data_IF_022472644167
#
_entry.id   IF_022472644167
#
_cell.length_a   1.000
_cell.length_b   1.000
_cell.length_c   1.000
_cell.angle_alpha   90.00
_cell.angle_beta   90.00
_cell.angle_gamma   90.00
#
_symmetry.space_group_name_H-M   'P 1'
#
loop_
_entity.id
_entity.type
_entity.pdbx_description
1 polymer ?
#
# COMPACT_ATOMS: atom_id res chain seq x y z
N UNK A 1 7.94 -4.94 -78.07
CA UNK A 1 7.09 -6.13 -76.70
C UNK A 1 7.69 -7.32 -76.26
N UNK A 2 7.69 -7.73 -75.17
CA UNK A 2 7.97 -8.39 -74.37
C UNK A 2 8.84 -8.94 -73.13
N UNK A 3 8.59 -7.48 -71.77
CA UNK A 3 9.32 -7.96 -70.77
C UNK A 3 8.98 -9.40 -69.68
N UNK A 4 9.74 -10.13 -69.88
CA UNK A 4 9.78 -11.44 -68.58
C UNK A 4 10.29 -11.91 -68.17
N UNK A 5 10.60 -11.31 -66.84
CA UNK A 5 11.09 -11.50 -65.65
C UNK A 5 10.07 -12.11 -64.97
N UNK A 6 9.91 -13.27 -64.53
CA UNK A 6 9.10 -14.05 -63.86
C UNK A 6 10.20 -14.51 -62.36
N UNK A 7 9.72 -13.09 -61.41
CA UNK A 7 9.57 -13.57 -59.70
C UNK A 7 9.00 -14.60 -59.78
N UNK A 8 9.06 -15.54 -58.62
CA UNK A 8 8.54 -16.53 -58.15
C UNK A 8 7.60 -15.63 -56.99
N UNK A 9 6.08 -15.50 -57.55
CA UNK A 9 5.19 -15.75 -56.80
C UNK A 9 5.77 -16.03 -55.01
N UNK A 10 6.53 -15.27 -54.40
CA UNK A 10 5.92 -16.09 -52.59
C UNK A 10 4.54 -16.00 -52.41
N UNK A 11 3.85 -16.97 -52.46
CA UNK A 11 2.25 -17.25 -52.25
C UNK A 11 2.01 -17.21 -50.93
N UNK A 12 1.13 -16.05 -50.52
CA UNK A 12 0.42 -16.07 -49.55
C UNK A 12 -0.26 -17.46 -48.85
N UNK A 13 0.42 -17.56 -48.01
CA UNK A 13 0.51 -19.03 -47.27
C UNK A 13 1.14 -19.80 -45.97
N UNK A 14 2.99 -19.48 -46.59
CA UNK A 14 3.92 -19.99 -45.90
C UNK A 14 4.00 -19.11 -44.83
N UNK A 15 3.92 -19.58 -43.64
CA UNK A 15 4.09 -19.75 -42.03
C UNK A 15 5.67 -19.29 -42.34
N UNK A 16 6.25 -18.30 -41.95
CA UNK A 16 7.38 -17.96 -41.69
C UNK A 16 8.00 -18.72 -40.27
N UNK A 17 8.21 -19.67 -39.77
CA UNK A 17 8.85 -20.43 -38.97
C UNK A 17 10.58 -19.77 -38.37
N UNK A 18 10.56 -19.18 -37.95
CA UNK A 18 12.48 -18.75 -37.34
C UNK A 18 12.42 -19.87 -36.16
N UNK A 19 13.18 -21.37 -37.07
CA UNK A 19 13.74 -22.10 -35.98
C UNK A 19 15.14 -21.59 -35.76
N UNK A 20 14.91 -21.15 -33.95
CA UNK A 20 16.88 -20.80 -33.34
C UNK A 20 17.51 -22.21 -33.80
N UNK A 21 18.58 -21.61 -34.68
CA UNK A 21 19.58 -23.17 -34.85
C UNK A 21 20.36 -23.43 -33.91
N UNK A 22 20.20 -22.36 -32.45
CA UNK A 22 20.85 -23.18 -30.98
C UNK A 22 19.93 -23.93 -30.79
N UNK A 23 20.52 -25.05 -30.10
CA UNK A 23 19.58 -26.09 -29.42
C UNK A 23 19.46 -25.26 -28.14
N UNK A 24 18.31 -25.01 -27.70
CA UNK A 24 17.86 -24.51 -26.34
C UNK A 24 17.60 -25.71 -25.79
N UNK A 25 18.98 -25.86 -24.68
CA UNK A 25 18.47 -26.95 -23.47
C UNK A 25 18.31 -25.98 -22.70
N UNK A 26 16.85 -26.16 -21.87
CA UNK A 26 16.32 -26.31 -20.72
C UNK A 26 17.37 -26.74 -19.58
N UNK A 27 17.04 -26.38 -18.53
CA UNK A 27 18.17 -27.43 -17.49
C UNK A 27 16.85 -28.76 -17.38
N UNK A 28 17.73 -29.69 -16.54
CA UNK A 28 17.06 -30.92 -16.51
C UNK A 28 15.75 -30.23 -14.95
N UNK A 29 16.19 -29.65 -14.07
CA UNK A 29 15.48 -28.97 -13.27
C UNK A 29 14.33 -28.55 -13.79
N UNK A 30 14.41 -27.06 -15.14
CA UNK A 30 13.39 -26.86 -15.22
C UNK A 30 12.37 -27.72 -15.79
N UNK A 31 12.89 -28.53 -16.42
CA UNK A 31 11.99 -29.44 -17.51
C UNK A 31 11.16 -30.72 -16.65
N UNK A 32 12.04 -31.36 -15.42
CA UNK A 32 11.47 -31.89 -14.24
C UNK A 32 10.39 -31.18 -13.55
N UNK A 33 10.32 -29.69 -13.17
CA UNK A 33 9.55 -29.26 -12.32
C UNK A 33 8.35 -28.89 -13.64
N UNK A 34 8.85 -28.85 -15.00
CA UNK A 34 7.62 -28.13 -15.82
C UNK A 34 6.76 -30.01 -16.59
N UNK A 35 7.66 -30.98 -15.92
CA UNK A 35 6.79 -32.37 -15.97
C UNK A 35 6.20 -32.94 -14.86
N UNK A 36 6.80 -32.14 -13.63
CA UNK A 36 6.32 -32.84 -12.37
C UNK A 36 4.30 -31.44 -12.36
N UNK A 37 4.59 -30.22 -12.96
CA UNK A 37 3.93 -29.32 -12.98
C UNK A 37 3.13 -29.47 -14.14
N UNK A 38 2.26 -30.24 -14.27
CA UNK A 38 0.68 -30.36 -14.80
C UNK A 38 -0.21 -29.15 -14.69
N UNK A 39 -0.04 -28.63 -13.61
CA UNK A 39 -0.89 -28.13 -12.82
C UNK A 39 -1.34 -26.80 -13.37
N UNK A 40 -2.77 -26.34 -13.20
CA UNK A 40 -3.16 -24.87 -13.33
C UNK A 40 -2.83 -23.65 -12.91
N UNK A 41 -2.28 -22.40 -13.25
CA UNK A 41 -1.82 -21.30 -12.45
C UNK A 41 -2.53 -21.06 -11.46
N UNK A 42 -3.81 -21.58 -11.18
CA UNK A 42 -4.04 -21.82 -9.57
C UNK A 42 -3.60 -22.50 -8.81
N UNK A 43 -3.39 -23.58 -8.85
CA UNK A 43 -2.40 -24.36 -7.79
C UNK A 43 -1.07 -24.41 -8.00
N UNK A 44 -0.61 -23.45 -8.86
CA UNK A 44 1.24 -22.91 -8.96
C UNK A 44 0.78 -21.98 -7.86
N UNK A 45 0.31 -21.19 -8.00
CA UNK A 45 -0.66 -19.90 -6.88
C UNK A 45 -0.76 -20.27 -5.61
N UNK A 46 -1.38 -21.48 -5.37
CA UNK A 46 -1.71 -21.49 -4.23
C UNK A 46 -0.55 -22.06 -3.33
N UNK A 47 0.51 -23.10 -4.24
CA UNK A 47 1.80 -24.02 -3.93
C UNK A 47 2.64 -22.99 -3.48
N UNK A 48 2.91 -21.79 -4.05
CA UNK A 48 3.28 -20.34 -3.68
C UNK A 48 3.10 -19.92 -2.34
N UNK A 49 1.68 -19.71 -2.32
CA UNK A 49 1.37 -18.63 -1.30
C UNK A 49 1.49 -19.38 0.19
N UNK A 50 1.50 -21.07 -0.06
CA UNK A 50 1.71 -22.18 1.26
C UNK A 50 3.02 -21.92 1.64
N UNK A 51 3.42 -22.00 0.55
CA UNK A 51 5.58 -21.71 0.72
C UNK A 51 5.86 -20.22 1.58
N UNK A 52 4.76 -19.52 1.00
CA UNK A 52 5.15 -18.20 1.70
C UNK A 52 4.79 -17.75 2.96
N UNK A 53 3.20 -18.75 3.14
CA UNK A 53 3.53 -18.67 4.69
C UNK A 53 3.89 -19.33 5.53
N UNK A 54 4.31 -20.07 5.21
CA UNK A 54 5.54 -21.49 5.89
C UNK A 54 6.67 -20.51 6.14
N UNK A 55 7.61 -19.65 5.21
CA UNK A 55 8.56 -19.16 5.16
C UNK A 55 8.25 -17.65 6.81
N UNK A 56 6.72 -17.30 6.43
CA UNK A 56 7.16 -16.23 7.28
C UNK A 56 6.38 -16.32 8.48
N UNK A 57 5.75 -17.80 9.03
CA UNK A 57 5.63 -18.22 9.87
C UNK A 57 6.78 -18.73 10.98
N UNK A 58 8.17 -18.95 9.72
CA UNK A 58 9.47 -19.39 10.44
C UNK A 58 10.01 -18.04 11.17
N UNK A 59 9.77 -16.82 9.96
CA UNK A 59 10.65 -15.87 10.82
C UNK A 59 10.08 -14.94 11.72
N UNK A 60 8.52 -15.40 11.58
CA UNK A 60 7.82 -14.91 12.92
C UNK A 60 8.28 -15.05 14.26
N UNK A 61 8.60 -16.71 14.33
CA UNK A 61 9.05 -17.44 15.33
C UNK A 61 9.83 -17.41 15.75
N UNK A 62 11.06 -17.36 14.99
CA UNK A 62 12.51 -16.62 14.92
C UNK A 62 12.34 -14.95 15.74
N UNK A 63 11.95 -14.31 15.41
CA UNK A 63 11.60 -12.81 15.78
C UNK A 63 10.74 -13.20 17.40
N UNK A 64 10.18 -14.00 17.26
CA UNK A 64 9.72 -14.34 18.85
C UNK A 64 10.35 -14.91 19.98
N UNK A 65 11.57 -15.60 19.06
CA UNK A 65 12.71 -15.89 20.03
C UNK A 65 13.56 -14.97 20.53
N UNK A 66 13.84 -14.31 19.78
CA UNK A 66 15.13 -13.18 19.93
C UNK A 66 14.08 -12.07 21.10
N UNK A 67 12.64 -11.76 20.80
CA UNK A 67 12.02 -10.90 21.35
C UNK A 67 12.27 -11.83 23.05
N UNK A 68 11.98 -12.54 23.29
CA UNK A 68 11.68 -14.12 24.52
C UNK A 68 13.37 -13.68 24.66
N UNK A 69 14.46 -13.47 24.33
CA UNK A 69 15.72 -13.87 24.76
C UNK A 69 15.93 -12.54 25.04
N UNK A 70 15.53 -11.23 24.78
CA UNK A 70 15.98 -9.97 25.19
C UNK A 70 14.73 -9.68 26.09
N UNK A 71 14.29 -10.07 26.71
CA UNK A 71 13.39 -10.17 27.88
C UNK A 71 13.87 -10.91 29.16
N UNK A 72 14.21 -11.78 28.54
CA UNK A 72 15.02 -12.24 29.78
C UNK A 72 16.16 -11.48 30.06
N UNK A 73 16.79 -11.33 29.38
CA UNK A 73 18.08 -10.34 30.00
C UNK A 73 17.70 -9.61 30.27
N UNK A 74 16.70 -8.34 30.08
CA UNK A 74 16.64 -7.51 30.68
C UNK A 74 15.52 -7.87 32.31
N UNK A 75 14.94 -8.84 32.02
CA UNK A 75 14.90 -9.43 33.26
C UNK A 75 15.95 -9.91 34.27
N UNK A 76 16.93 -10.73 34.03
CA UNK A 76 17.83 -11.05 34.56
C UNK A 76 18.98 -9.41 35.17
N UNK A 77 18.90 -8.03 34.00
CA UNK A 77 19.22 -6.63 34.38
C UNK A 77 18.87 -6.08 35.52
N UNK A 78 17.49 -6.43 35.46
CA UNK A 78 16.81 -5.52 36.67
C UNK A 78 16.81 -6.53 37.91
N UNK A 79 16.78 -7.77 37.76
CA UNK A 79 17.01 -8.34 39.25
C UNK A 79 18.02 -8.25 39.61
N UNK A 80 19.45 -8.08 38.98
CA UNK A 80 21.43 -7.75 39.48
C UNK A 80 20.80 -6.52 39.86
N UNK A 81 19.97 -5.71 39.33
CA UNK A 81 20.07 -3.88 39.64
C UNK A 81 19.34 -3.64 40.83
N UNK A 82 18.16 -4.46 41.55
CA UNK A 82 17.20 -5.32 42.49
C UNK A 82 18.58 -4.78 44.68
N UNK A 83 19.30 -5.25 44.57
CA UNK A 83 20.28 -5.38 45.75
C UNK A 83 20.75 -3.62 46.41
N UNK A 84 20.17 -3.05 46.82
CA UNK A 84 20.50 -1.59 47.52
C UNK A 84 19.71 -0.41 46.55
N UNK A 85 18.27 -0.52 46.45
CA UNK A 85 18.25 1.14 46.79
C UNK A 85 17.32 1.45 48.00
N UNK A 86 17.71 1.49 49.07
CA UNK A 86 17.60 2.03 50.18
C UNK A 86 15.88 3.23 50.39
N UNK A 87 15.02 2.64 50.78
CA UNK A 87 13.93 3.12 50.67
C UNK A 87 14.40 4.73 51.21
N UNK A 88 13.87 5.88 50.34
CA UNK A 88 13.77 7.30 50.39
C UNK A 88 12.36 7.19 49.73
N UNK A 89 11.43 7.88 50.57
CA UNK A 89 9.86 8.18 50.01
C UNK A 89 9.85 8.77 48.67
N UNK A 90 8.76 8.36 48.22
CA UNK A 90 7.97 9.74 47.42
C UNK A 90 6.68 8.43 47.13
N UNK A 91 5.85 8.84 47.69
CA UNK A 91 4.25 8.33 47.57
C UNK A 91 4.00 8.72 45.98
N UNK A 92 4.21 8.35 45.04
CA UNK A 92 3.28 8.11 44.17
C UNK A 92 1.79 7.98 44.13
N UNK A 93 1.28 9.15 44.83
CA UNK A 93 -0.41 9.21 44.53
C UNK A 93 -0.88 8.03 43.26
N UNK A 94 -1.70 7.20 43.84
CA UNK A 94 -2.41 6.18 43.40
C UNK A 94 -3.33 7.37 42.84
N UNK A 95 -3.89 7.78 41.69
CA UNK A 95 -5.28 7.96 41.21
C UNK A 95 -6.07 7.49 41.24
N UNK A 96 -7.18 7.07 42.23
CA UNK A 96 -8.47 6.76 42.28
C UNK A 96 -9.45 7.05 41.32
N UNK A 97 -8.81 6.27 40.00
CA UNK A 97 -10.50 6.86 39.30
C UNK A 97 -11.66 5.61 39.49
N UNK A 98 -12.50 5.88 39.96
CA UNK A 98 -13.51 4.96 40.42
C UNK A 98 -14.08 4.80 38.76
N UNK A 99 -13.73 3.35 38.33
CA UNK A 99 -14.54 2.90 37.18
C UNK A 99 -15.35 1.43 38.00
N UNK A 100 -16.28 1.02 37.32
CA UNK A 100 -17.38 0.59 37.73
C UNK A 100 -16.73 -1.20 37.31
N UNK A 101 -16.84 -1.80 38.40
CA UNK A 101 -16.34 -3.05 38.16
C UNK A 101 -16.99 -4.00 37.33
N UNK A 102 -16.33 -4.26 36.52
CA UNK A 102 -16.78 -5.11 35.33
C UNK A 102 -15.55 -5.43 34.10
N UNK A 103 -14.87 -6.78 34.97
CA UNK A 103 -14.21 -8.01 34.11
C UNK A 103 -13.31 -7.55 33.35
N UNK A 104 -12.08 -7.63 33.43
CA UNK A 104 -10.75 -7.35 33.03
C UNK A 104 -10.30 -9.15 32.99
N UNK A 105 -11.09 -10.21 32.47
CA UNK A 105 -10.47 -11.35 31.67
C UNK A 105 -10.35 -10.99 30.21
N UNK A 106 -8.67 -11.67 30.43
CA UNK A 106 -7.80 -11.76 29.16
C UNK A 106 -7.81 -12.98 28.30
N UNK A 107 -8.84 -13.75 27.97
CA UNK A 107 -8.87 -14.81 27.37
C UNK A 107 -10.38 -14.89 27.32
N UNK A 108 -10.93 -14.22 26.33
CA UNK A 108 -12.36 -14.05 25.69
C UNK A 108 -12.16 -14.36 23.97
N UNK A 109 -12.61 -15.10 23.26
CA UNK A 109 -12.49 -15.14 22.15
C UNK A 109 -13.29 -14.29 21.75
N UNK A 110 -13.04 -13.58 20.46
CA UNK A 110 -13.98 -12.29 20.02
C UNK A 110 -14.64 -12.95 19.10
N UNK A 111 -15.98 -12.71 20.06
CA UNK A 111 -17.56 -12.80 18.91
C UNK A 111 -17.62 -11.85 17.95
N UNK A 112 -17.59 -12.34 16.71
CA UNK A 112 -17.31 -11.21 15.59
C UNK A 112 -18.84 -10.68 15.04
N UNK A 113 -19.05 -9.66 14.70
CA UNK A 113 -20.34 -8.91 14.41
C UNK A 113 -22.09 -9.49 14.66
N UNK A 114 -22.06 -8.27 15.54
CA UNK A 114 -24.17 -7.94 15.70
C UNK A 114 -23.79 -6.12 15.53
N UNK A 115 -24.73 -6.17 14.41
CA UNK A 115 -24.93 -5.29 14.49
C UNK A 115 -25.79 -4.32 15.20
N UNK A 116 -25.31 -3.22 15.73
CA UNK A 116 -26.71 -1.61 16.15
C UNK A 116 -26.65 -0.55 15.36
N UNK A 117 -27.46 -0.64 14.34
CA UNK A 117 -27.62 -0.16 13.75
C UNK A 117 -29.52 0.13 14.62
N UNK A 118 -29.65 1.71 14.56
CA UNK A 118 -31.19 1.71 15.26
C UNK A 118 -31.02 2.69 16.22
N UNK A 119 -31.40 3.82 15.88
CA UNK A 119 -31.98 5.31 16.73
C UNK A 119 -31.62 5.79 18.01
N UNK A 120 -31.68 7.10 18.95
CA UNK A 120 -32.32 7.75 17.86
C UNK A 120 -31.75 9.68 18.04
N UNK A 121 -31.59 10.68 17.42
CA UNK A 121 -31.32 11.88 17.26
C UNK A 121 -32.17 13.09 18.15
N UNK A 122 -32.05 13.43 19.61
CA UNK A 122 -32.90 14.36 20.41
C UNK A 122 -31.88 15.19 20.94
N UNK A 123 -31.55 16.29 20.24
CA UNK A 123 -31.47 18.21 20.62
C UNK A 123 -31.48 18.54 19.86
N UNK A 124 -32.55 19.27 19.44
CA UNK A 124 -32.96 20.56 18.45
C UNK A 124 -31.97 21.73 18.87
N UNK A 125 -31.71 22.34 17.45
CA UNK A 125 -31.08 23.44 16.78
C UNK A 125 -32.15 24.70 16.58
N UNK A 126 -32.00 25.51 17.68
CA UNK A 126 -31.75 27.03 17.73
C UNK A 126 -31.67 27.94 18.70
N UNK A 127 -31.03 29.30 18.21
CA UNK A 127 -30.23 29.91 18.60
C UNK A 127 -31.34 31.37 19.83
N UNK A 128 -31.16 30.95 21.06
CA UNK A 128 -32.03 32.57 21.75
C UNK A 128 -30.67 33.26 22.54
N UNK A 129 -30.19 34.65 22.35
CA UNK A 129 -29.48 35.64 23.08
C UNK A 129 -29.68 35.66 24.33
N UNK A 130 -28.55 35.07 25.18
CA UNK A 130 -28.30 35.54 26.78
C UNK A 130 -27.05 36.60 27.14
N UNK A 131 -27.72 38.05 26.86
CA UNK A 131 -26.58 38.93 27.10
C UNK A 131 -26.75 38.36 29.06
N UNK A 132 -25.63 38.66 29.21
CA UNK A 132 -25.13 39.23 31.11
C UNK A 132 -23.54 38.91 31.04
N UNK A 133 -22.89 39.93 31.74
CA UNK A 133 -21.99 41.08 31.72
C UNK A 133 -20.66 40.13 32.63
N UNK A 134 -19.85 40.78 32.11
CA UNK A 134 -18.35 41.18 32.83
C UNK A 134 -17.51 40.23 33.99
N UNK A 135 -16.48 40.60 33.07
CA UNK A 135 -15.52 40.00 33.91
C UNK A 135 -14.03 38.62 34.59
N UNK A 136 -13.48 37.77 33.86
CA UNK A 136 -12.53 37.43 34.38
C UNK A 136 -11.50 37.55 33.04
N UNK A 137 -10.39 38.25 32.85
CA UNK A 137 -9.60 38.18 32.32
C UNK A 137 -8.25 37.20 32.72
N UNK A 138 -8.59 35.48 31.97
CA UNK A 138 -7.77 34.48 31.62
C UNK A 138 -6.72 34.58 30.59
N UNK A 139 -5.05 34.18 30.93
CA UNK A 139 -4.27 34.84 29.70
C UNK A 139 -4.58 34.42 28.06
N UNK A 140 -5.27 35.06 27.13
CA UNK A 140 -5.36 34.65 25.85
C UNK A 140 -4.10 34.08 25.43
N UNK A 141 -2.81 34.68 25.59
CA UNK A 141 -1.78 34.41 25.19
C UNK A 141 -0.91 33.29 24.84
N UNK A 142 -1.05 32.12 25.77
CA UNK A 142 -1.20 30.87 26.15
C UNK A 142 -1.56 29.93 24.89
N UNK A 143 -3.00 30.49 24.43
CA UNK A 143 -3.58 29.45 23.44
C UNK A 143 -2.99 30.05 22.12
N UNK A 144 -2.77 31.22 21.84
CA UNK A 144 -2.29 31.75 20.71
C UNK A 144 -1.06 31.43 20.37
N UNK A 145 -0.12 31.33 21.43
CA UNK A 145 1.39 30.70 21.41
C UNK A 145 1.02 29.17 21.08
N UNK A 146 0.19 28.72 21.32
CA UNK A 146 -0.16 27.20 20.79
C UNK A 146 -0.39 27.31 19.61
N UNK A 147 -1.61 27.67 19.34
CA UNK A 147 -1.77 28.18 17.45
C UNK A 147 -0.87 28.54 16.61
N UNK A 148 0.09 29.17 16.99
CA UNK A 148 1.19 29.36 16.16
C UNK A 148 2.38 29.08 16.05
N UNK A 149 2.89 28.10 16.98
CA UNK A 149 3.38 26.82 16.90
C UNK A 149 2.48 25.92 15.80
N UNK A 150 1.52 25.46 16.01
CA UNK A 150 1.09 24.92 14.96
C UNK A 150 1.27 25.13 13.68
N UNK A 151 0.77 26.81 13.63
CA UNK A 151 0.43 26.98 12.27
C UNK A 151 2.20 27.13 11.61
N UNK A 152 3.31 27.32 12.66
CA UNK A 152 4.65 26.99 12.08
C UNK A 152 4.85 25.76 11.75
N UNK A 153 4.43 24.56 12.23
CA UNK A 153 4.40 23.52 12.20
C UNK A 153 3.58 23.26 10.68
N UNK A 154 2.91 23.74 10.60
CA UNK A 154 1.96 22.79 9.55
C UNK A 154 3.17 23.73 8.27
N UNK A 155 3.52 24.98 8.37
CA UNK A 155 4.10 25.71 6.58
C UNK A 155 5.29 24.67 6.97
N UNK A 156 6.26 24.52 7.66
CA UNK A 156 7.68 23.43 7.48
C UNK A 156 7.03 22.09 7.31
N UNK A 157 5.93 21.75 7.40
CA UNK A 157 5.59 20.30 6.91
C UNK A 157 5.12 20.65 4.82
N UNK A 158 4.54 21.50 5.07
CA UNK A 158 3.97 22.30 3.53
C UNK A 158 5.95 22.32 2.77
N UNK A 159 6.27 23.18 3.54
CA UNK A 159 7.73 23.24 3.01
C UNK A 159 8.24 21.95 2.50
N UNK A 160 8.27 20.76 3.48
CA UNK A 160 8.90 19.36 3.69
C UNK A 160 8.34 18.80 2.29
N UNK A 161 6.83 18.93 2.18
CA UNK A 161 5.75 18.50 1.24
C UNK A 161 6.25 18.45 -0.02
N UNK A 162 6.31 20.22 -0.70
CA UNK A 162 6.81 20.13 -1.61
C UNK A 162 8.31 20.39 -2.18
N UNK A 163 9.15 20.45 -1.40
CA UNK A 163 10.44 19.86 -1.14
C UNK A 163 10.77 17.98 -1.92
N UNK A 164 9.82 17.48 -1.33
CA UNK A 164 10.04 16.15 -1.88
C UNK A 164 9.31 15.89 -3.68
N UNK A 165 9.99 15.78 -4.06
CA UNK A 165 9.28 15.21 -5.90
C UNK A 165 8.10 15.25 -5.64
N UNK A 166 7.20 15.70 -5.84
CA UNK A 166 6.26 15.38 -6.77
C UNK A 166 6.04 14.53 -7.82
N UNK A 167 5.64 13.54 -7.84
CA UNK A 167 6.22 12.44 -8.89
C UNK A 167 5.29 13.23 -10.08
N UNK A 168 6.03 13.47 -11.23
CA UNK A 168 5.85 14.66 -11.83
C UNK A 168 4.40 14.32 -12.69
N UNK A 169 3.92 15.27 -13.17
CA UNK A 169 2.09 15.15 -13.69
C UNK A 169 2.59 14.24 -14.46
N UNK A 170 1.66 13.37 -15.25
CA UNK A 170 1.94 12.55 -16.52
C UNK A 170 1.80 13.62 -17.90
N UNK A 171 2.39 13.24 -18.65
CA UNK A 171 2.26 14.24 -19.85
C UNK A 171 0.89 14.25 -20.47
N UNK A 172 0.47 15.62 -20.90
CA UNK A 172 -1.03 15.35 -20.92
C UNK A 172 -1.33 15.22 -22.02
N UNK A 173 -0.41 14.50 -23.37
CA UNK A 173 -0.86 13.43 -24.34
C UNK A 173 -1.67 12.11 -23.47
N UNK A 174 -0.23 11.57 -22.56
CA UNK A 174 -1.07 10.42 -21.89
C UNK A 174 -1.89 10.19 -21.19
N UNK A 175 -2.50 11.47 -20.69
CA UNK A 175 -4.01 11.76 -19.45
C UNK A 175 -4.48 11.86 -21.04
N UNK A 176 -4.28 12.29 -22.16
CA UNK A 176 -5.62 12.41 -23.02
C UNK A 176 -6.46 11.04 -23.99
N UNK A 177 -4.63 10.31 -24.16
CA UNK A 177 -4.60 9.18 -24.85
C UNK A 177 -5.60 8.11 -23.63
N UNK A 178 -5.45 8.25 -22.09
CA UNK A 178 -5.60 7.41 -21.25
C UNK A 178 -7.48 7.89 -21.62
N UNK A 179 -7.64 9.17 -21.68
CA UNK A 179 -9.09 9.45 -20.99
C UNK A 179 -10.02 8.71 -22.46
N UNK A 180 -9.57 8.81 -23.96
CA UNK A 180 -10.53 8.31 -24.85
C UNK A 180 -10.14 6.47 -24.75
N UNK A 181 -9.60 5.94 -24.51
CA UNK A 181 -9.37 4.44 -24.38
C UNK A 181 -10.49 4.26 -23.13
N UNK A 182 -10.52 4.89 -22.11
CA UNK A 182 -11.56 4.96 -20.79
C UNK A 182 -12.64 5.38 -21.27
N UNK A 183 -13.31 6.39 -22.26
CA UNK A 183 -14.55 6.91 -23.15
C UNK A 183 -14.68 5.63 -24.07
N UNK A 184 -13.97 5.25 -24.89
CA UNK A 184 -14.37 4.50 -25.70
C UNK A 184 -14.76 2.69 -24.93
N UNK A 185 -13.99 2.17 -23.82
CA UNK A 185 -14.21 1.14 -23.19
C UNK A 185 -15.46 1.37 -22.08
N UNK A 186 -16.09 2.53 -21.74
CA UNK A 186 -17.25 2.97 -21.28
C UNK A 186 -18.42 2.59 -22.41
N UNK A 187 -18.19 3.00 -23.99
CA UNK A 187 -19.28 3.27 -24.72
C UNK A 187 -19.56 1.78 -24.86
N UNK A 188 -18.48 1.27 -24.93
CA UNK A 188 -18.51 -0.62 -25.57
C UNK A 188 -18.37 -1.69 -24.24
N UNK A 189 -18.77 -1.36 -23.20
CA UNK A 189 -18.70 -2.17 -21.98
C UNK A 189 -18.73 -3.98 -22.51
N UNK A 190 -19.49 -4.00 -23.21
CA UNK A 190 -19.97 -5.78 -23.88
C UNK A 190 -18.99 -6.19 -24.96
N UNK A 191 -18.41 -4.85 -25.78
CA UNK A 191 -17.36 -5.32 -27.08
C UNK A 191 -16.14 -4.34 -26.68
N UNK A 192 -15.47 -4.96 -26.03
CA UNK A 192 -13.78 -4.44 -25.40
C UNK A 192 -12.66 -4.23 -26.65
N UNK A 193 -13.48 -5.47 -27.47
CA UNK A 193 -12.64 -5.79 -29.05
C UNK A 193 -12.51 -4.03 -29.80
N UNK A 194 -13.43 -3.37 -29.87
CA UNK A 194 -13.55 -2.73 -30.86
C UNK A 194 -12.84 -1.19 -30.62
N UNK A 195 -12.54 -1.43 -29.38
CA UNK A 195 -11.45 0.35 -28.81
C UNK A 195 -10.16 0.06 -29.27
N UNK A 196 -9.94 -0.92 -30.12
CA UNK A 196 -8.21 -1.46 -29.90
C UNK A 196 -7.29 -0.30 -30.67
N UNK A 197 -7.68 0.59 -31.65
CA UNK A 197 -7.36 1.68 -32.15
C UNK A 197 -6.44 2.80 -30.97
N UNK A 198 -7.74 2.79 -30.05
CA UNK A 198 -7.50 4.08 -28.60
C UNK A 198 -6.33 3.14 -27.64
N UNK A 199 -6.58 1.75 -27.82
CA UNK A 199 -5.33 0.94 -27.23
C UNK A 199 -3.67 1.19 -27.50
N UNK A 200 -4.03 1.06 -28.78
CA UNK A 200 -2.58 1.36 -29.67
C UNK A 200 -2.11 2.51 -29.77
N UNK A 201 -2.98 3.83 -29.62
CA UNK A 201 -2.07 4.96 -29.97
C UNK A 201 -1.95 5.64 -28.08
N UNK A 202 -2.60 4.82 -27.04
CA UNK A 202 -2.10 5.24 -25.55
C UNK A 202 -1.18 4.23 -25.45
N UNK A 203 -0.39 3.23 -26.14
CA UNK A 203 0.66 2.41 -26.34
C UNK A 203 1.96 3.31 -26.73
N UNK A 204 1.54 3.89 -27.56
CA UNK A 204 2.86 4.71 -28.09
C UNK A 204 3.03 5.70 -27.52
N UNK A 205 1.69 6.55 -26.92
CA UNK A 205 2.62 7.69 -25.77
C UNK A 205 2.69 7.25 -24.87
N UNK A 206 2.99 5.74 -24.08
CA UNK A 206 3.11 5.11 -23.11
C UNK A 206 5.23 5.16 -23.70
N UNK A 207 4.64 4.33 -24.34
CA UNK A 207 6.09 3.98 -25.20
C UNK A 207 6.95 5.01 -25.26
N UNK A 208 6.87 6.04 -25.41
CA UNK A 208 7.30 8.10 -25.94
C UNK A 208 8.16 8.07 -24.32
N UNK A 209 6.91 8.02 -23.52
CA UNK A 209 7.21 8.62 -22.39
C UNK A 209 8.49 7.40 -21.44
N UNK A 210 8.39 6.42 -21.59
CA UNK A 210 9.05 5.19 -20.98
C UNK A 210 10.65 5.47 -21.55
N UNK A 211 10.47 5.74 -23.17
CA UNK A 211 11.62 5.99 -23.52
C UNK A 211 12.68 6.85 -23.27
N UNK A 212 11.88 8.56 -22.75
CA UNK A 212 11.87 9.17 -22.37
C UNK A 212 12.95 9.41 -20.51
N UNK A 213 12.09 8.73 -20.18
CA UNK A 213 12.67 7.99 -18.40
C UNK A 213 13.57 7.19 -18.40
N UNK A 214 13.64 5.64 -19.33
CA UNK A 214 14.61 5.23 -19.38
C UNK A 214 15.72 6.05 -19.70
N UNK A 215 16.13 6.69 -20.37
CA UNK A 215 17.16 8.12 -21.16
C UNK A 215 17.39 8.90 -19.92
N UNK A 216 16.76 9.20 -18.86
CA UNK A 216 17.24 9.85 -17.76
C UNK A 216 17.42 9.52 -16.59
N UNK A 217 17.20 7.85 -16.61
CA UNK A 217 17.49 7.31 -15.21
C UNK A 217 19.19 6.40 -15.81
N UNK A 218 18.99 5.57 -16.87
CA UNK A 218 20.28 5.53 -17.18
C UNK A 218 20.94 6.18 -17.81
N UNK A 219 21.49 7.16 -18.86
CA UNK A 219 22.17 8.39 -19.20
C UNK A 219 22.48 9.22 -18.20
#
# INVERSE_FOLDING_TARGET
MGAGSSKPDASAGSKHVFASETPVQFSANLVEALQSGTETDSTRAKSLELHIQTRVAEELERLRQREKQTLEEIEKRLAAELPERKTNGLSSSAFSFGAPAGSLNLDAPRIPFAGREHDAPLFPIEPTPQTTPATAQRPEEAVDASRESVLKEIDRLRSKLDSRKKLSALDENVERAKSEVVNCLRINDRRPLDCWKEVDSFKQEVARLERAFVDKVVG
#
